data_IF_930760493269
#
_entry.id   IF_930760493269
#
_cell.length_a   1.000
_cell.length_b   1.000
_cell.length_c   1.000
_cell.angle_alpha   90.00
_cell.angle_beta   90.00
_cell.angle_gamma   90.00
#
_symmetry.space_group_name_H-M   'P 1'
#
loop_
_entity.id
_entity.type
_entity.pdbx_description
1 polymer ?
#
# COMPACT_ATOMS: atom_id res chain seq x y z
N UNK A 1 -42.88 -23.99 34.85
CA UNK A 1 -44.10 -25.47 35.88
C UNK A 1 -44.71 -24.85 37.10
N UNK A 2 -43.77 -24.69 37.82
CA UNK A 2 -44.82 -24.42 39.46
C UNK A 2 -45.47 -22.81 38.97
N UNK A 3 -45.34 -21.93 38.15
CA UNK A 3 -46.28 -20.63 38.04
C UNK A 3 -47.79 -20.99 37.36
N UNK A 4 -46.95 -21.94 36.69
CA UNK A 4 -48.38 -22.55 36.12
C UNK A 4 -49.47 -23.54 36.64
N UNK A 5 -48.76 -24.12 37.53
CA UNK A 5 -49.38 -25.01 38.51
C UNK A 5 -50.57 -24.52 39.20
N UNK A 6 -49.95 -23.49 40.30
CA UNK A 6 -50.33 -22.75 40.89
C UNK A 6 -51.90 -22.12 40.49
N UNK A 7 -51.61 -21.72 39.09
CA UNK A 7 -52.72 -20.96 38.51
C UNK A 7 -53.98 -21.90 37.93
N UNK A 8 -53.85 -23.06 38.86
CA UNK A 8 -54.65 -24.34 38.49
C UNK A 8 -54.88 -24.90 36.82
N UNK A 9 -53.57 -24.25 35.97
CA UNK A 9 -53.13 -24.50 34.95
C UNK A 9 -52.78 -26.61 34.76
N UNK A 10 -53.16 -27.02 33.58
CA UNK A 10 -51.82 -28.35 33.48
C UNK A 10 -50.63 -27.58 32.73
N UNK A 11 -49.86 -28.55 33.05
CA UNK A 11 -48.42 -28.30 32.59
C UNK A 11 -47.91 -29.56 31.98
N UNK A 12 -47.35 -29.69 30.97
CA UNK A 12 -46.81 -30.45 30.00
C UNK A 12 -45.26 -30.26 29.85
N UNK A 13 -44.62 -31.09 30.06
CA UNK A 13 -43.45 -30.82 29.44
C UNK A 13 -42.02 -31.93 29.72
N UNK A 14 -40.88 -31.70 29.44
CA UNK A 14 -39.70 -32.20 29.70
C UNK A 14 -38.90 -31.98 30.81
N UNK A 15 -38.58 -32.55 31.96
CA UNK A 15 -38.18 -32.41 32.86
C UNK A 15 -36.97 -33.32 33.14
N UNK A 16 -36.03 -32.51 33.37
CA UNK A 16 -34.08 -32.84 33.24
C UNK A 16 -33.66 -33.21 34.85
N UNK A 17 -33.25 -34.17 35.44
CA UNK A 17 -32.74 -34.13 36.69
C UNK A 17 -31.81 -35.21 36.59
N UNK A 18 -31.06 -35.52 37.76
CA UNK A 18 -30.07 -36.00 38.10
C UNK A 18 -30.65 -37.28 39.49
N UNK A 19 -30.30 -38.44 39.27
CA UNK A 19 -30.40 -40.10 39.89
C UNK A 19 -29.55 -39.22 41.82
N UNK A 20 -29.47 -40.59 42.01
CA UNK A 20 -28.91 -40.77 43.34
C UNK A 20 -27.60 -40.98 43.23
N UNK A 21 -27.09 -41.83 41.80
CA UNK A 21 -26.01 -42.35 41.52
C UNK A 21 -25.35 -41.49 40.30
N UNK A 22 -25.78 -40.12 40.04
CA UNK A 22 -24.95 -38.79 39.67
C UNK A 22 -25.27 -39.32 38.12
N UNK A 23 -26.72 -40.01 37.42
CA UNK A 23 -27.00 -40.19 36.21
C UNK A 23 -28.06 -39.09 35.67
N UNK A 24 -27.56 -38.68 34.70
CA UNK A 24 -28.66 -37.94 34.15
C UNK A 24 -30.22 -38.63 33.54
N UNK A 25 -31.53 -38.26 34.15
CA UNK A 25 -32.90 -38.56 33.63
C UNK A 25 -33.29 -37.80 32.82
N UNK A 26 -34.23 -38.42 31.92
CA UNK A 26 -35.17 -37.17 31.37
C UNK A 26 -36.83 -37.55 31.38
N UNK A 27 -37.68 -36.88 32.46
CA UNK A 27 -38.77 -37.19 32.00
C UNK A 27 -39.59 -36.44 31.48
N UNK A 28 -40.85 -37.05 30.44
CA UNK A 28 -41.69 -36.30 30.26
C UNK A 28 -42.94 -36.33 31.26
N UNK A 29 -43.45 -35.11 31.78
CA UNK A 29 -44.12 -34.77 32.90
C UNK A 29 -44.96 -34.10 33.37
N UNK A 30 -46.64 -34.39 33.21
CA UNK A 30 -47.62 -33.70 33.38
C UNK A 30 -48.07 -33.76 34.99
N UNK A 31 -47.75 -31.96 34.91
CA UNK A 31 -49.07 -31.79 36.22
C UNK A 31 -50.17 -31.67 36.33
N UNK A 32 -50.59 -32.06 37.51
CA UNK A 32 -52.01 -31.78 37.08
C UNK A 32 -52.48 -31.43 38.12
N UNK A 33 -52.73 -29.96 38.77
CA UNK A 33 -52.82 -28.85 39.92
C UNK A 33 -54.42 -29.30 40.34
N UNK A 34 -54.34 -30.07 41.70
CA UNK A 34 -55.43 -30.31 42.76
C UNK A 34 -55.92 -28.35 43.24
N UNK A 35 -57.03 -28.41 42.90
CA UNK A 35 -57.50 -26.81 42.99
C UNK A 35 -59.25 -26.91 43.90
N UNK A 36 -59.05 -26.35 44.80
CA UNK A 36 -60.34 -26.42 45.69
C UNK A 36 -61.47 -25.13 45.04
N UNK A 37 -62.38 -25.86 44.21
CA UNK A 37 -63.47 -24.66 43.40
C UNK A 37 -64.01 -23.53 44.78
N UNK A 38 -64.23 -24.08 45.86
CA UNK A 38 -64.72 -23.87 46.83
C UNK A 38 -63.99 -23.09 47.61
N UNK A 39 -63.23 -22.81 47.47
CA UNK A 39 -62.02 -21.86 48.27
C UNK A 39 -61.33 -20.92 47.53
N UNK A 40 -61.30 -21.51 46.27
CA UNK A 40 -60.08 -20.52 45.55
C UNK A 40 -58.83 -20.84 46.10
N UNK A 41 -58.30 -22.28 46.58
CA UNK A 41 -56.94 -22.00 47.32
C UNK A 41 -56.20 -23.60 46.64
N UNK A 42 -55.10 -23.60 46.08
CA UNK A 42 -54.16 -24.26 45.81
C UNK A 42 -54.20 -25.51 46.83
N UNK A 43 -54.22 -26.57 46.44
CA UNK A 43 -54.35 -27.88 47.50
C UNK A 43 -52.40 -28.86 47.33
N UNK A 44 -52.59 -29.20 45.72
CA UNK A 44 -52.04 -29.87 45.51
C UNK A 44 -51.50 -30.23 44.56
N UNK A 45 -50.43 -31.19 43.86
CA UNK A 45 -50.56 -31.21 42.36
C UNK A 45 -50.04 -32.68 42.35
N UNK A 46 -50.85 -33.57 41.40
CA UNK A 46 -50.29 -35.29 41.33
C UNK A 46 -49.36 -34.59 39.75
N UNK A 47 -47.99 -35.89 40.04
CA UNK A 47 -47.48 -35.11 38.98
C UNK A 47 -47.51 -36.90 38.24
N UNK A 48 -47.72 -36.83 37.08
CA UNK A 48 -47.32 -38.19 36.07
C UNK A 48 -46.46 -38.19 35.42
N UNK A 49 -45.31 -39.01 35.84
CA UNK A 49 -44.46 -38.56 34.81
C UNK A 49 -43.96 -40.37 34.19
N UNK A 50 -43.36 -40.05 32.78
CA UNK A 50 -43.20 -41.30 31.96
C UNK A 50 -41.30 -40.81 31.89
N UNK A 51 -40.37 -42.42 31.53
CA UNK A 51 -39.28 -41.94 31.80
C UNK A 51 -39.12 -41.67 30.32
N UNK A 52 -38.16 -40.86 29.58
CA UNK A 52 -37.63 -40.43 28.62
C UNK A 52 -36.49 -40.48 27.92
N UNK A 53 -35.39 -41.00 28.99
CA UNK A 53 -33.92 -41.21 28.63
C UNK A 53 -33.87 -41.44 27.56
N UNK A 54 -34.56 -42.62 27.12
CA UNK A 54 -33.86 -43.38 26.02
C UNK A 54 -34.37 -42.59 24.73
N UNK A 55 -35.49 -42.00 24.36
CA UNK A 55 -35.57 -41.53 23.77
C UNK A 55 -34.76 -39.68 23.48
N UNK A 56 -34.45 -39.15 24.48
CA UNK A 56 -33.82 -38.14 25.01
C UNK A 56 -31.98 -38.29 24.50
N UNK A 57 -32.01 -39.49 24.73
CA UNK A 57 -30.60 -39.72 23.99
C UNK A 57 -30.11 -40.34 22.64
N UNK A 58 -30.98 -40.88 21.69
CA UNK A 58 -31.08 -41.36 20.56
C UNK A 58 -31.30 -39.94 19.91
N UNK A 59 -31.74 -39.09 20.18
CA UNK A 59 -31.88 -37.72 19.62
C UNK A 59 -30.65 -36.95 19.78
N UNK A 60 -29.74 -37.01 21.40
CA UNK A 60 -28.78 -36.53 21.13
C UNK A 60 -27.77 -36.87 20.07
N UNK A 61 -27.62 -38.15 20.39
CA UNK A 61 -26.73 -39.59 19.47
C UNK A 61 -27.08 -39.00 17.80
N UNK A 62 -28.30 -38.98 17.39
CA UNK A 62 -28.63 -38.56 16.11
C UNK A 62 -28.11 -37.12 15.73
N UNK A 63 -28.24 -36.28 16.45
CA UNK A 63 -27.72 -34.93 16.26
C UNK A 63 -26.29 -34.81 16.47
N UNK A 64 -25.57 -35.41 16.92
CA UNK A 64 -24.19 -35.74 17.50
C UNK A 64 -23.43 -36.31 15.87
N UNK A 65 -24.01 -37.12 15.34
CA UNK A 65 -24.07 -38.10 14.16
C UNK A 65 -23.78 -36.92 13.33
N UNK A 66 -25.15 -35.96 13.04
CA UNK A 66 -25.42 -35.37 11.87
C UNK A 66 -24.53 -34.01 12.16
N UNK A 67 -24.24 -33.57 13.44
CA UNK A 67 -22.81 -32.30 13.00
C UNK A 67 -21.08 -33.20 13.01
N UNK A 68 -21.55 -34.05 12.92
CA UNK A 68 -19.83 -35.05 12.96
C UNK A 68 -19.78 -34.96 11.09
N UNK A 69 -20.98 -35.47 10.67
CA UNK A 69 -21.32 -35.30 9.18
C UNK A 69 -21.15 -34.21 8.22
N UNK A 70 -21.44 -32.92 8.90
CA UNK A 70 -21.53 -31.79 8.51
C UNK A 70 -19.92 -31.22 8.83
N UNK A 71 -19.32 -31.87 9.64
CA UNK A 71 -17.94 -31.13 9.91
C UNK A 71 -17.12 -31.86 8.82
N UNK A 72 -17.06 -33.30 8.51
CA UNK A 72 -16.31 -34.14 7.52
C UNK A 72 -16.67 -33.49 6.09
N UNK A 73 -18.14 -33.43 6.10
CA UNK A 73 -18.40 -32.66 4.51
C UNK A 73 -17.80 -31.45 4.16
N UNK A 74 -17.44 -30.56 5.50
CA UNK A 74 -16.98 -29.28 4.84
C UNK A 74 -15.48 -29.31 4.81
N UNK A 75 -14.82 -30.44 5.44
CA UNK A 75 -13.78 -30.45 5.18
C UNK A 75 -12.92 -31.33 3.68
N UNK A 76 -14.15 -32.53 3.08
CA UNK A 76 -13.63 -32.87 2.02
C UNK A 76 -13.93 -31.71 1.06
N UNK A 77 -15.11 -30.85 1.14
CA UNK A 77 -15.35 -29.87 0.48
C UNK A 77 -14.30 -28.66 0.26
N UNK A 78 -13.49 -28.33 1.86
CA UNK A 78 -12.49 -27.36 1.39
C UNK A 78 -11.20 -28.34 0.80
N UNK A 79 -11.04 -29.59 0.99
CA UNK A 79 -9.72 -30.39 0.08
C UNK A 79 -9.75 -30.28 -1.12
N UNK A 80 -10.98 -30.58 -1.85
CA UNK A 80 -11.27 -30.34 -3.43
C UNK A 80 -11.22 -29.13 -4.00
N UNK A 81 -11.87 -27.95 -3.12
CA UNK A 81 -11.93 -26.46 -3.24
C UNK A 81 -10.25 -26.35 -3.77
N UNK A 82 -9.16 -26.66 -2.53
CA UNK A 82 -7.62 -26.37 -2.67
C UNK A 82 -7.29 -26.97 -4.01
N UNK A 83 -7.52 -28.19 -4.28
CA UNK A 83 -7.43 -29.34 -5.51
C UNK A 83 -7.45 -28.81 -6.74
N UNK A 84 -8.93 -28.27 -6.80
CA UNK A 84 -9.31 -27.40 -7.82
C UNK A 84 -8.19 -26.29 -8.54
N UNK A 85 -8.38 -25.14 -7.45
CA UNK A 85 -7.44 -24.21 -7.72
C UNK A 85 -5.66 -24.62 -7.80
N UNK A 86 -5.36 -25.79 -7.23
CA UNK A 86 -4.05 -26.02 -7.74
C UNK A 86 -3.77 -26.97 -9.00
N UNK A 87 -5.20 -27.50 -9.28
CA UNK A 87 -5.09 -27.83 -10.82
C UNK A 87 -5.56 -26.81 -12.14
N UNK A 88 -5.93 -25.78 -11.83
CA UNK A 88 -6.44 -24.80 -12.67
C UNK A 88 -5.08 -24.20 -12.88
N UNK A 89 -4.60 -23.55 -11.29
CA UNK A 89 -3.21 -23.26 -12.08
C UNK A 89 -1.85 -24.16 -12.17
N UNK A 90 -1.87 -25.65 -11.92
CA UNK A 90 -1.23 -26.01 -13.22
C UNK A 90 -1.81 -26.18 -14.94
N UNK A 91 -2.95 -26.19 -14.95
CA UNK A 91 -3.72 -25.88 -16.06
C UNK A 91 -3.23 -25.12 -16.73
N UNK A 92 -3.42 -23.39 -16.09
CA UNK A 92 -2.43 -22.63 -16.62
C UNK A 92 -1.24 -22.30 -16.85
N UNK A 93 -0.25 -23.42 -16.22
CA UNK A 93 0.55 -23.12 -16.26
C UNK A 93 1.38 -24.35 -18.08
N UNK A 94 0.51 -25.36 -17.85
CA UNK A 94 0.60 -26.09 -18.61
C UNK A 94 -0.09 -25.74 -20.15
N UNK A 95 -1.18 -25.02 -20.45
CA UNK A 95 -1.52 -24.15 -21.12
C UNK A 95 -0.92 -23.56 -21.86
N UNK A 96 0.03 -22.52 -21.21
CA UNK A 96 1.25 -21.64 -21.53
C UNK A 96 2.37 -22.64 -22.22
N UNK A 97 2.26 -23.75 -21.69
CA UNK A 97 3.25 -24.99 -22.60
C UNK A 97 2.84 -25.41 -23.53
N UNK A 98 1.59 -26.06 -23.86
CA UNK A 98 1.52 -26.93 -24.48
C UNK A 98 0.61 -26.46 -26.13
N UNK A 99 0.05 -24.89 -26.00
CA UNK A 99 0.49 -23.67 -26.82
C UNK A 99 1.44 -24.12 -28.49
N UNK A 100 2.10 -25.33 -28.82
CA UNK A 100 3.33 -25.65 -29.69
C UNK A 100 4.05 -24.93 -30.43
N UNK A 101 2.91 -24.16 -31.13
CA UNK A 101 3.33 -22.81 -31.79
C UNK A 101 3.32 -21.42 -31.85
N UNK A 102 2.43 -20.85 -31.40
CA UNK A 102 2.12 -19.97 -31.23
C UNK A 102 2.28 -19.14 -29.44
N UNK A 103 2.50 -19.89 -28.82
CA UNK A 103 3.76 -19.59 -27.59
C UNK A 103 5.04 -19.36 -27.79
N UNK A 104 5.67 -20.22 -29.23
CA UNK A 104 7.19 -20.15 -29.26
C UNK A 104 6.96 -18.63 -30.14
N UNK A 105 6.39 -18.13 -30.97
CA UNK A 105 5.98 -17.13 -31.94
C UNK A 105 6.01 -15.73 -30.48
N UNK A 106 5.20 -15.74 -30.15
CA UNK A 106 4.74 -14.94 -28.55
C UNK A 106 6.27 -14.83 -27.63
N UNK A 107 6.92 -15.88 -27.53
CA UNK A 107 8.03 -16.05 -26.68
C UNK A 107 9.46 -15.24 -27.42
N UNK A 108 9.27 -15.29 -28.62
CA UNK A 108 10.25 -14.97 -29.58
C UNK A 108 10.28 -13.34 -29.84
N UNK A 109 8.93 -12.99 -29.94
CA UNK A 109 8.54 -11.36 -29.90
C UNK A 109 8.86 -11.03 -28.86
N UNK A 110 8.71 -11.56 -27.43
CA UNK A 110 8.74 -11.35 -26.59
C UNK A 110 10.44 -10.60 -26.00
N UNK A 111 11.37 -11.98 -26.72
CA UNK A 111 12.81 -11.30 -26.22
C UNK A 111 13.22 -10.67 -27.24
N UNK A 112 12.03 -10.52 -28.52
CA UNK A 112 12.79 -9.36 -29.09
C UNK A 112 12.42 -8.23 -28.93
N UNK A 113 11.18 -7.75 -28.06
CA UNK A 113 10.81 -6.79 -27.70
C UNK A 113 11.77 -6.43 -26.59
N UNK A 114 11.81 -7.01 -25.58
CA UNK A 114 13.06 -6.89 -24.54
C UNK A 114 14.99 -6.72 -24.93
N UNK A 115 14.79 -7.41 -26.40
CA UNK A 115 16.09 -6.87 -26.45
C UNK A 115 15.85 -5.15 -27.06
N UNK A 116 14.75 -5.02 -27.54
CA UNK A 116 14.82 -3.49 -28.49
C UNK A 116 14.63 -2.54 -27.40
N UNK A 117 13.90 -2.99 -26.13
CA UNK A 117 13.86 -2.53 -24.97
C UNK A 117 15.02 -1.71 -24.47
N UNK A 118 16.25 -2.87 -24.17
CA UNK A 118 17.43 -2.62 -23.82
C UNK A 118 18.10 -1.94 -24.39
N UNK A 119 18.23 -1.87 -25.81
CA UNK A 119 19.06 -0.88 -26.72
C UNK A 119 18.47 0.36 -26.73
N UNK A 120 17.14 0.89 -26.35
CA UNK A 120 16.80 1.93 -26.71
C UNK A 120 17.11 2.23 -25.06
N UNK A 121 16.52 2.12 -24.08
CA UNK A 121 17.11 2.26 -22.51
C UNK A 121 18.65 2.68 -22.57
N UNK A 122 19.28 1.43 -23.04
CA UNK A 122 20.90 2.03 -23.56
C UNK A 122 21.20 3.89 -24.03
N UNK A 123 20.90 3.93 -25.40
CA UNK A 123 20.85 4.68 -25.96
C UNK A 123 20.25 6.15 -25.05
N UNK A 124 19.07 6.05 -24.29
CA UNK A 124 18.61 6.73 -23.94
C UNK A 124 19.75 7.68 -22.41
N UNK A 125 20.19 6.34 -21.81
CA UNK A 125 21.23 6.53 -20.55
C UNK A 125 22.61 7.27 -21.35
N UNK A 126 22.76 6.45 -22.62
CA UNK A 126 24.04 7.53 -23.29
C UNK A 126 23.56 8.75 -23.28
N UNK A 127 22.32 9.31 -24.50
CA UNK A 127 22.39 10.80 -24.66
C UNK A 127 21.58 11.38 -23.35
N UNK A 128 21.37 11.01 -22.16
CA UNK A 128 21.14 11.97 -20.86
C UNK A 128 22.49 12.23 -20.72
N UNK A 129 23.77 11.15 -20.49
CA UNK A 129 25.01 11.16 -19.82
C UNK A 129 25.78 12.18 -20.96
N UNK A 130 25.25 12.57 -21.93
CA UNK A 130 26.06 13.26 -23.09
C UNK A 130 25.50 14.90 -22.56
N UNK A 131 23.96 15.05 -22.58
CA UNK A 131 23.27 16.27 -22.32
C UNK A 131 24.24 16.60 -21.14
N UNK A 132 24.05 15.92 -19.97
CA UNK A 132 24.64 16.61 -18.77
C UNK A 132 26.24 17.06 -19.35
N UNK A 133 26.86 15.91 -19.87
CA UNK A 133 28.11 16.93 -19.98
C UNK A 133 28.33 17.94 -20.75
N UNK A 134 27.20 17.78 -21.26
CA UNK A 134 27.28 19.26 -22.57
C UNK A 134 26.86 20.28 -21.94
N UNK A 135 25.93 20.30 -21.00
CA UNK A 135 25.25 21.27 -19.68
C UNK A 135 26.87 21.93 -18.51
N UNK A 136 27.43 20.90 -18.30
CA UNK A 136 28.48 21.37 -17.23
C UNK A 136 29.52 22.15 -18.54
N UNK A 137 30.02 21.94 -19.68
CA UNK A 137 31.10 22.51 -20.76
C UNK A 137 30.86 23.77 -21.01
N UNK A 138 29.48 23.97 -20.83
CA UNK A 138 28.32 25.06 -21.54
C UNK A 138 28.82 26.22 -20.35
N UNK A 139 28.66 25.18 -19.22
CA UNK A 139 28.46 26.42 -17.59
C UNK A 139 29.87 26.68 -17.07
N UNK A 140 30.57 26.08 -17.40
CA UNK A 140 32.50 26.10 -17.37
C UNK A 140 32.71 27.14 -18.49
N UNK A 141 32.35 26.90 -19.49
CA UNK A 141 32.98 28.11 -20.46
C UNK A 141 32.23 29.49 -20.43
N UNK A 142 30.99 29.62 -19.96
CA UNK A 142 30.27 30.48 -19.43
C UNK A 142 30.77 31.44 -18.02
N UNK A 143 31.73 30.97 -17.12
CA UNK A 143 32.23 30.98 -16.10
C UNK A 143 33.67 31.56 -16.65
N UNK A 144 33.87 30.92 -17.17
CA UNK A 144 35.62 31.42 -18.09
C UNK A 144 35.00 32.78 -18.55
N UNK A 145 34.56 32.77 -19.67
CA UNK A 145 34.63 33.84 -20.26
C UNK A 145 33.61 35.48 -19.60
N UNK A 146 32.83 34.89 -18.26
CA UNK A 146 32.72 36.22 -17.23
C UNK A 146 33.99 36.58 -16.73
N UNK A 147 34.84 35.41 -16.32
CA UNK A 147 35.96 36.04 -15.85
C UNK A 147 36.63 36.84 -16.66
N UNK A 148 36.90 36.41 -17.67
CA UNK A 148 37.72 37.27 -18.85
C UNK A 148 37.21 38.79 -18.91
N UNK A 149 36.11 38.47 -19.08
CA UNK A 149 35.26 39.89 -19.12
C UNK A 149 35.26 40.42 -18.42
N UNK A 150 35.10 40.60 -17.33
CA UNK A 150 35.88 41.36 -15.58
C UNK A 150 37.08 42.01 -15.52
N UNK A 151 37.98 40.68 -15.99
CA UNK A 151 39.58 41.02 -16.28
C UNK A 151 39.92 42.25 -17.10
N UNK A 152 39.19 41.86 -18.30
CA UNK A 152 39.21 42.73 -19.37
C UNK A 152 38.44 44.57 -19.14
N UNK A 153 37.14 44.74 -18.26
CA UNK A 153 36.92 45.64 -17.91
C UNK A 153 37.56 46.66 -16.72
N UNK A 154 38.11 45.61 -16.05
CA UNK A 154 39.13 46.26 -14.63
C UNK A 154 40.55 46.85 -15.51
N UNK A 155 41.20 46.16 -16.41
CA UNK A 155 42.16 46.79 -17.66
C UNK A 155 41.91 47.96 -17.96
N UNK A 156 40.69 47.94 -18.72
CA UNK A 156 40.18 48.62 -19.98
C UNK A 156 40.05 50.27 -19.02
N UNK A 157 38.96 50.08 -17.46
CA UNK A 157 39.11 51.38 -16.18
C UNK A 157 41.02 51.55 -16.29
N UNK A 158 41.98 50.96 -15.95
CA UNK A 158 43.22 51.12 -15.44
C UNK A 158 44.24 51.85 -17.34
N UNK A 159 43.77 51.66 -18.22
CA UNK A 159 44.14 52.51 -19.36
C UNK A 159 43.32 53.28 -19.60
N UNK A 160 42.43 53.50 -19.02
CA UNK A 160 41.36 55.06 -19.36
C UNK A 160 42.14 55.62 -18.09
N UNK A 161 42.10 55.57 -17.08
CA UNK A 161 42.25 56.20 -15.95
C UNK A 161 43.76 56.94 -16.33
N UNK A 162 45.01 55.89 -16.74
CA UNK A 162 46.75 56.54 -17.09
C UNK A 162 46.37 56.99 -18.29
N UNK A 163 45.40 56.97 -19.66
CA UNK A 163 45.26 58.43 -20.90
C UNK A 163 44.30 59.38 -19.93
N UNK A 164 43.54 59.64 -19.08
CA UNK A 164 43.12 60.94 -18.73
C UNK A 164 44.65 61.86 -18.33
N UNK A 165 45.24 60.69 -17.16
CA UNK A 165 46.49 61.13 -16.68
C UNK A 165 47.80 61.84 -18.08
N UNK A 166 47.53 61.00 -18.71
CA UNK A 166 49.09 61.38 -19.57
C UNK A 166 48.24 62.59 -20.32
N UNK A 167 46.82 62.61 -20.55
CA UNK A 167 46.66 63.58 -21.71
C UNK A 167 46.82 65.38 -20.73
N UNK A 168 46.30 65.38 -19.53
CA UNK A 168 47.04 66.21 -18.26
C UNK A 168 48.25 66.40 -18.55
N UNK A 169 49.39 65.61 -18.56
CA UNK A 169 50.65 65.94 -18.39
C UNK A 169 50.97 66.65 -19.95
N UNK A 170 50.19 66.21 -21.15
CA UNK A 170 50.69 66.65 -22.65
C UNK A 170 50.22 68.41 -22.38
N UNK A 171 49.20 68.39 -21.75
CA UNK A 171 48.37 69.75 -21.88
C UNK A 171 49.26 70.85 -21.03
N UNK A 172 49.84 70.50 -19.86
CA UNK A 172 50.40 71.23 -18.93
C UNK A 172 51.91 71.44 -19.55
N UNK A 173 52.67 69.91 -19.80
CA UNK A 173 53.84 70.31 -20.82
C UNK A 173 53.72 71.13 -22.09
N UNK A 174 52.55 71.19 -22.76
CA UNK A 174 52.95 71.85 -24.03
C UNK A 174 52.38 73.57 -24.10
N UNK A 175 51.61 73.39 -22.49
CA UNK A 175 50.90 74.68 -21.45
C UNK A 175 52.81 75.83 -21.35
N UNK A 176 53.82 74.79 -20.99
CA UNK A 176 54.92 74.96 -20.26
C UNK A 176 55.97 75.55 -21.75
N UNK A 177 55.88 75.06 -22.62
CA UNK A 177 56.33 74.76 -23.80
C UNK A 177 56.00 76.29 -24.86
N UNK A 178 54.77 76.28 -24.99
CA UNK A 178 54.12 77.84 -25.44
C UNK A 178 54.87 79.22 -24.92
N UNK A 179 54.62 78.64 -23.61
CA UNK A 179 55.42 80.13 -22.67
C UNK A 179 56.77 80.44 -22.53
N UNK A 180 57.33 79.31 -22.83
CA UNK A 180 58.91 79.00 -23.12
C UNK A 180 59.36 79.74 -24.67
N UNK A 181 58.69 79.39 -25.32
CA UNK A 181 58.48 79.51 -26.83
C UNK A 181 58.52 81.33 -26.91
N UNK A 182 57.30 81.69 -26.26
CA UNK A 182 56.58 83.19 -26.08
C UNK A 182 58.25 84.06 -25.66
N UNK A 183 59.07 83.53 -24.46
CA UNK A 183 59.96 83.98 -23.80
C UNK A 183 61.40 83.97 -24.56
N UNK A 184 61.58 83.22 -25.58
CA UNK A 184 62.54 83.27 -26.68
C UNK A 184 62.55 83.97 -27.60
N UNK A 185 60.73 84.30 -28.20
CA UNK A 185 60.69 84.98 -29.16
C UNK A 185 60.98 86.87 -28.69
N UNK A 186 60.81 86.86 -27.42
CA UNK A 186 60.80 87.91 -26.61
C UNK A 186 62.55 88.81 -26.74
N UNK A 187 63.35 87.43 -26.52
CA UNK A 187 64.74 87.78 -26.49
C UNK A 187 65.48 87.68 -27.66
N UNK A 188 64.67 87.34 -29.03
CA UNK A 188 65.20 87.43 -30.09
C UNK A 188 64.97 88.93 -30.75
N UNK A 189 63.98 89.41 -30.33
CA UNK A 189 62.94 90.55 -30.99
C UNK A 189 64.32 91.84 -30.10
N UNK A 190 65.13 91.61 -29.06
CA UNK A 190 65.66 92.62 -28.99
C UNK A 190 67.98 92.33 -29.44
#
# INVERSE_FOLDING_TARGET
MIDAVKLGRNWDGLYKSVDKEGNTFYLRLTAIPDYNESLSNFQGCTLIGFEATEVEQEKRDTMQKVRQNIIEQKKKEFQLNTKIKDLEATKVKSQVVSGGSDNSFLRDSLESYKAKHIKLTTQIRHYEKTISTLEDKVSNMVESELSKRVELMSRNKKLQAENEELKETVIHTKNRLTKAEKKLERRAEK
#
